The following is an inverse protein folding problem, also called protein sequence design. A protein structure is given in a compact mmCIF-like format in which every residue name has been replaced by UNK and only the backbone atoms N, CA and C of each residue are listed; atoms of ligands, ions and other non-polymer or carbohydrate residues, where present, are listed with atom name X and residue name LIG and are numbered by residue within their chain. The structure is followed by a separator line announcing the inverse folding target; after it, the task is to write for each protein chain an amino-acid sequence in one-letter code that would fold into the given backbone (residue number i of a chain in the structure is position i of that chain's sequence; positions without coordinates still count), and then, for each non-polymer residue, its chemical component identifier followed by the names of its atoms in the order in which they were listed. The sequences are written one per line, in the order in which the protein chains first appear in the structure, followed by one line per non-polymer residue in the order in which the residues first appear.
data_IF_832190374415
#
_entry.id   IF_832190374415
#
_cell.length_a   1.000
_cell.length_b   1.000
_cell.length_c   1.000
_cell.angle_alpha   90.00
_cell.angle_beta   90.00
_cell.angle_gamma   90.00
#
_symmetry.space_group_name_H-M   'P 1'
#
loop_
_entity.id
_entity.type
_entity.pdbx_description
1 polymer ?
2 polymer ?
3 non-polymer ?
4 water ?
#
loop_
_entity_poly.entity_id
_entity_poly.type
_entity_poly.pdbx_seq_one_letter_code
_entity_poly.pdbx_strand_id
2 'polyribonucleotide' 'CG' ?
#
# COMPACT_ATOMS: atom_id res chain seq x y z
N UNK A 1 -18.68 10.48 5.26
CA UNK A 1 -20.00 10.38 4.64
C UNK A 1 -20.49 8.93 4.65
N UNK A 2 -19.76 8.06 3.95
CA UNK A 2 -19.98 6.61 4.00
C UNK A 2 -19.14 5.95 5.08
N UNK A 3 -19.07 6.56 6.25
CA UNK A 3 -18.30 6.03 7.38
C UNK A 3 -18.89 4.70 7.83
N UNK A 4 -18.09 3.64 7.80
CA UNK A 4 -18.61 2.35 8.19
C UNK A 4 -17.47 1.46 8.67
N UNK A 5 -17.75 0.63 9.67
CA UNK A 5 -16.75 -0.33 10.13
C UNK A 5 -16.54 -1.49 9.17
N UNK A 6 -17.29 -1.55 8.06
CA UNK A 6 -17.02 -2.54 7.02
C UNK A 6 -16.08 -2.03 5.93
N UNK A 7 -15.81 -0.72 5.90
CA UNK A 7 -14.90 -0.15 4.90
C UNK A 7 -13.48 -0.71 5.06
N UNK A 8 -12.73 -0.71 3.97
CA UNK A 8 -11.40 -1.31 3.92
C UNK A 8 -10.34 -0.24 3.70
N UNK A 9 -9.28 -0.29 4.48
CA UNK A 9 -8.16 0.64 4.34
C UNK A 9 -7.08 -0.04 3.52
N UNK A 10 -6.81 0.50 2.33
CA UNK A 10 -5.73 0.05 1.48
C UNK A 10 -4.54 0.97 1.66
N UNK A 11 -3.33 0.39 1.73
CA UNK A 11 -2.14 1.20 1.94
C UNK A 11 -0.97 0.59 1.19
N UNK A 12 -0.11 1.45 0.67
CA UNK A 12 1.16 1.03 0.10
C UNK A 12 2.25 1.98 0.58
N UNK A 13 3.41 1.42 0.89
CA UNK A 13 4.61 2.16 1.26
C UNK A 13 5.68 1.92 0.20
N UNK A 14 6.53 2.91 -0.01
CA UNK A 14 7.79 2.74 -0.74
C UNK A 14 8.93 3.04 0.22
N UNK A 15 10.01 2.28 0.13
CA UNK A 15 11.08 2.31 1.12
C UNK A 15 12.44 2.37 0.45
N UNK A 16 13.46 2.67 1.24
CA UNK A 16 14.83 2.62 0.73
C UNK A 16 15.40 1.21 0.73
N UNK A 17 14.60 0.21 1.11
CA UNK A 17 15.11 -1.14 1.17
C UNK A 17 14.11 -2.04 1.89
N UNK A 18 14.55 -3.29 2.10
CA UNK A 18 13.68 -4.34 2.60
C UNK A 18 13.74 -4.53 4.10
N UNK A 19 14.67 -3.89 4.79
CA UNK A 19 14.93 -4.20 6.19
C UNK A 19 14.42 -3.05 7.06
N UNK A 20 13.34 -3.24 7.83
CA UNK A 20 12.79 -2.13 8.62
C UNK A 20 13.79 -1.51 9.58
N UNK A 21 14.74 -2.29 10.08
CA UNK A 21 15.68 -1.78 11.06
C UNK A 21 16.72 -0.88 10.42
N UNK A 22 16.89 -0.98 9.12
CA UNK A 22 17.94 -0.27 8.40
C UNK A 22 17.41 0.82 7.51
N UNK A 23 16.22 0.61 6.94
CA UNK A 23 15.75 1.42 5.85
C UNK A 23 14.60 2.28 6.33
N UNK A 24 14.07 3.09 5.43
CA UNK A 24 13.13 4.15 5.81
C UNK A 24 11.99 4.19 4.79
N UNK A 25 10.84 4.68 5.25
CA UNK A 25 9.70 4.94 4.36
C UNK A 25 9.95 6.25 3.62
N UNK A 26 9.81 6.22 2.28
CA UNK A 26 9.93 7.43 1.48
C UNK A 26 8.63 7.83 0.78
N UNK A 27 7.65 6.94 0.68
CA UNK A 27 6.34 7.36 0.22
C UNK A 27 5.24 6.55 0.90
N UNK A 28 4.07 7.17 1.06
CA UNK A 28 2.90 6.48 1.61
C UNK A 28 1.66 6.97 0.88
N UNK A 29 0.73 6.05 0.64
CA UNK A 29 -0.57 6.43 0.12
C UNK A 29 -1.60 5.49 0.73
N UNK A 30 -2.83 5.96 0.81
CA UNK A 30 -3.93 5.15 1.30
C UNK A 30 -5.14 5.36 0.43
N UNK A 31 -5.98 4.33 0.34
CA UNK A 31 -7.29 4.41 -0.31
C UNK A 31 -8.28 3.69 0.59
N UNK A 32 -9.51 4.22 0.67
CA UNK A 32 -10.60 3.55 1.36
C UNK A 32 -11.59 3.04 0.32
N UNK A 33 -11.93 1.76 0.39
CA UNK A 33 -13.05 1.21 -0.36
C UNK A 33 -14.15 0.79 0.61
N UNK A 34 -15.35 0.59 0.07
CA UNK A 34 -16.34 -0.11 0.86
C UNK A 34 -16.03 -1.60 0.82
N UNK A 35 -16.88 -2.40 1.46
CA UNK A 35 -16.67 -3.84 1.51
C UNK A 35 -16.78 -4.50 0.15
N UNK A 36 -17.41 -3.83 -0.82
CA UNK A 36 -17.58 -4.38 -2.16
C UNK A 36 -16.50 -3.88 -3.11
N UNK A 37 -15.49 -3.19 -2.59
CA UNK A 37 -14.29 -2.72 -3.28
C UNK A 37 -14.53 -1.46 -4.11
N UNK A 38 -15.70 -0.83 -3.99
CA UNK A 38 -15.91 0.48 -4.60
C UNK A 38 -15.02 1.52 -3.92
N UNK A 39 -14.22 2.23 -4.71
CA UNK A 39 -13.31 3.20 -4.14
C UNK A 39 -14.11 4.40 -3.66
N UNK A 40 -14.05 4.67 -2.36
CA UNK A 40 -14.79 5.75 -1.73
C UNK A 40 -14.02 7.07 -1.71
N UNK A 41 -12.72 7.02 -1.45
CA UNK A 41 -11.91 8.22 -1.26
C UNK A 41 -10.46 7.83 -1.34
N UNK A 42 -9.63 8.75 -1.86
CA UNK A 42 -8.19 8.54 -1.86
C UNK A 42 -7.58 9.45 -0.80
N UNK A 43 -6.64 8.89 -0.05
CA UNK A 43 -6.02 9.59 1.05
C UNK A 43 -4.80 10.39 0.61
N UNK A 44 -4.08 10.95 1.57
CA UNK A 44 -2.87 11.71 1.24
C UNK A 44 -1.84 10.85 0.52
N UNK A 45 -1.25 11.39 -0.55
CA UNK A 45 -0.13 10.77 -1.26
C UNK A 45 1.11 11.54 -0.87
N UNK A 46 1.97 10.94 -0.04
CA UNK A 46 2.98 11.71 0.69
C UNK A 46 4.36 11.14 0.40
N UNK A 47 5.19 11.94 -0.26
CA UNK A 47 6.63 11.67 -0.32
C UNK A 47 7.25 12.18 0.97
N UNK A 48 7.96 11.30 1.67
CA UNK A 48 8.44 11.60 3.01
C UNK A 48 9.92 11.96 2.89
N UNK A 49 10.28 13.13 3.43
CA UNK A 49 11.67 13.57 3.34
C UNK A 49 12.60 12.62 4.07
N UNK A 50 13.73 12.31 3.43
CA UNK A 50 14.84 11.58 4.03
C UNK A 50 16.15 12.24 3.61
N UNK A 51 17.14 12.30 4.50
CA UNK A 51 18.44 12.90 4.14
C UNK A 51 19.21 11.99 3.21
N UNK A 52 20.26 12.55 2.58
CA UNK A 52 21.04 11.78 1.61
C UNK A 52 21.62 10.51 2.22
N UNK A 53 22.00 10.57 3.51
CA UNK A 53 22.63 9.39 4.10
C UNK A 53 21.67 8.22 4.16
N UNK A 54 20.37 8.49 4.26
CA UNK A 54 19.38 7.42 4.20
C UNK A 54 19.12 6.99 2.77
N UNK A 55 19.05 7.96 1.85
CA UNK A 55 18.92 7.58 0.44
C UNK A 55 20.15 6.81 -0.03
N UNK A 56 21.31 7.08 0.59
CA UNK A 56 22.53 6.42 0.19
C UNK A 56 22.57 4.94 0.58
N UNK A 57 21.60 4.46 1.34
CA UNK A 57 21.48 3.04 1.62
C UNK A 57 20.83 2.26 0.49
N UNK A 58 20.25 2.94 -0.50
CA UNK A 58 19.48 2.23 -1.51
C UNK A 58 20.40 1.44 -2.43
N UNK A 59 19.99 0.22 -2.75
CA UNK A 59 20.76 -0.58 -3.69
C UNK A 59 20.41 -0.13 -5.12
N UNK A 60 20.94 -0.84 -6.11
CA UNK A 60 20.73 -0.42 -7.50
C UNK A 60 19.26 -0.51 -7.88
N UNK A 61 18.61 -1.60 -7.49
CA UNK A 61 17.18 -1.73 -7.80
C UNK A 61 16.37 -0.58 -7.23
N UNK A 62 16.52 -0.29 -5.93
CA UNK A 62 15.76 0.83 -5.39
C UNK A 62 16.21 2.15 -5.98
N UNK A 63 17.52 2.34 -6.19
CA UNK A 63 17.97 3.63 -6.70
C UNK A 63 17.36 3.91 -8.08
N UNK A 64 17.48 2.95 -9.00
CA UNK A 64 16.96 3.18 -10.34
C UNK A 64 15.44 3.25 -10.34
N UNK A 65 14.79 2.36 -9.60
CA UNK A 65 13.33 2.36 -9.55
C UNK A 65 12.80 3.70 -9.07
N UNK A 66 13.25 4.14 -7.89
CA UNK A 66 12.69 5.35 -7.32
C UNK A 66 13.22 6.63 -7.97
N UNK A 67 14.37 6.58 -8.66
CA UNK A 67 14.78 7.77 -9.38
C UNK A 67 13.95 7.92 -10.65
N UNK A 68 13.80 6.84 -11.41
CA UNK A 68 13.12 6.91 -12.70
C UNK A 68 11.64 7.27 -12.53
N UNK A 69 11.06 6.97 -11.37
CA UNK A 69 9.66 7.31 -11.14
C UNK A 69 9.46 8.76 -10.74
N UNK A 70 10.55 9.50 -10.49
CA UNK A 70 10.45 10.83 -9.95
C UNK A 70 10.31 10.89 -8.43
N UNK A 71 10.23 9.74 -7.74
CA UNK A 71 10.02 9.76 -6.30
C UNK A 71 11.24 10.33 -5.56
N UNK A 72 12.46 9.99 -5.99
CA UNK A 72 13.64 10.48 -5.28
C UNK A 72 13.68 12.00 -5.30
N UNK A 73 13.34 12.62 -6.43
CA UNK A 73 13.34 14.08 -6.47
C UNK A 73 12.25 14.65 -5.55
N UNK A 74 11.09 13.97 -5.48
CA UNK A 74 10.03 14.42 -4.57
C UNK A 74 10.46 14.25 -3.13
N UNK A 75 11.18 13.17 -2.82
CA UNK A 75 11.67 12.98 -1.46
C UNK A 75 12.63 14.10 -1.07
N UNK A 76 13.59 14.40 -1.96
CA UNK A 76 14.55 15.46 -1.67
C UNK A 76 13.85 16.80 -1.47
N UNK A 77 12.82 17.08 -2.26
CA UNK A 77 12.10 18.35 -2.16
C UNK A 77 11.09 18.38 -1.01
N UNK A 78 10.70 17.23 -0.47
CA UNK A 78 9.60 17.18 0.48
C UNK A 78 9.99 17.84 1.80
N UNK A 79 9.00 18.50 2.42
CA UNK A 79 9.15 19.05 3.76
C UNK A 79 8.26 18.33 4.76
N UNK A 80 7.95 17.07 4.52
CA UNK A 80 7.02 16.32 5.36
C UNK A 80 7.77 15.15 5.97
N UNK A 81 7.78 15.09 7.30
CA UNK A 81 8.39 14.03 8.09
C UNK A 81 7.42 12.87 8.29
N UNK A 82 7.94 11.78 8.85
CA UNK A 82 7.10 10.62 9.14
C UNK A 82 5.93 11.00 10.05
N UNK A 83 6.20 11.77 11.11
CA UNK A 83 5.13 12.10 12.05
C UNK A 83 4.04 12.92 11.37
N UNK A 84 4.43 13.87 10.52
CA UNK A 84 3.43 14.67 9.81
C UNK A 84 2.66 13.80 8.83
N UNK A 85 3.35 12.88 8.15
CA UNK A 85 2.66 11.93 7.30
C UNK A 85 1.66 11.09 8.09
N UNK A 86 2.05 10.62 9.28
CA UNK A 86 1.11 9.90 10.15
C UNK A 86 -0.09 10.77 10.47
N UNK A 87 0.15 12.01 10.90
CA UNK A 87 -0.94 12.91 11.26
C UNK A 87 -1.90 13.11 10.09
N UNK A 88 -1.36 13.40 8.91
CA UNK A 88 -2.19 13.58 7.73
C UNK A 88 -3.02 12.33 7.44
N UNK A 89 -2.37 11.16 7.48
CA UNK A 89 -3.07 9.93 7.11
C UNK A 89 -4.17 9.59 8.11
N UNK A 90 -3.90 9.77 9.42
CA UNK A 90 -4.92 9.48 10.42
C UNK A 90 -6.10 10.46 10.34
N UNK A 91 -5.81 11.73 10.06
CA UNK A 91 -6.93 12.67 9.93
C UNK A 91 -7.81 12.31 8.73
N UNK A 92 -7.20 11.77 7.68
CA UNK A 92 -7.99 11.23 6.57
C UNK A 92 -8.80 10.01 7.00
N UNK A 93 -8.12 8.99 7.53
CA UNK A 93 -8.78 7.72 7.79
C UNK A 93 -9.94 7.85 8.77
N UNK A 94 -9.82 8.74 9.75
CA UNK A 94 -10.87 8.86 10.76
C UNK A 94 -12.19 9.33 10.18
N UNK A 95 -12.19 9.83 8.95
CA UNK A 95 -13.43 10.26 8.32
C UNK A 95 -14.15 9.14 7.60
N UNK A 96 -13.52 7.97 7.46
CA UNK A 96 -14.07 6.95 6.59
C UNK A 96 -14.25 5.59 7.27
N UNK A 97 -13.37 5.26 8.21
CA UNK A 97 -13.34 3.95 8.89
C UNK A 97 -13.02 4.14 10.37
N UNK A 98 -13.72 3.48 11.29
CA UNK A 98 -13.35 3.60 12.70
C UNK A 98 -12.05 2.86 13.00
N UNK A 99 -11.43 3.26 14.11
CA UNK A 99 -10.16 2.68 14.52
C UNK A 99 -10.31 1.18 14.80
N UNK A 100 -9.31 0.41 14.38
CA UNK A 100 -9.21 -0.99 14.75
C UNK A 100 -10.13 -1.94 14.00
N UNK A 101 -10.85 -1.48 12.98
CA UNK A 101 -11.84 -2.30 12.31
C UNK A 101 -11.37 -2.87 10.98
N UNK A 102 -10.58 -2.11 10.21
CA UNK A 102 -10.22 -2.65 8.90
C UNK A 102 -8.91 -3.42 8.96
N UNK A 103 -8.87 -4.61 8.38
CA UNK A 103 -7.59 -5.26 8.13
C UNK A 103 -6.72 -4.38 7.26
N UNK A 104 -5.42 -4.64 7.28
CA UNK A 104 -4.55 -3.95 6.36
C UNK A 104 -4.64 -4.62 4.99
N UNK A 105 -4.85 -3.83 3.94
CA UNK A 105 -5.15 -4.36 2.61
C UNK A 105 -4.11 -3.92 1.59
N UNK A 106 -3.69 -4.84 0.73
CA UNK A 106 -2.70 -4.52 -0.29
C UNK A 106 -2.09 -5.78 -0.88
N UNK A 107 -0.95 -5.60 -1.54
CA UNK A 107 -0.15 -6.70 -2.10
C UNK A 107 1.07 -6.92 -1.22
N UNK A 108 1.23 -8.16 -0.74
CA UNK A 108 2.31 -8.52 0.20
C UNK A 108 2.36 -7.51 1.34
N UNK A 109 1.19 -7.20 1.88
CA UNK A 109 1.02 -6.14 2.83
C UNK A 109 1.72 -6.41 4.15
N UNK A 110 2.12 -7.65 4.40
CA UNK A 110 2.89 -7.95 5.60
C UNK A 110 4.19 -7.17 5.66
N UNK A 111 4.84 -6.99 4.50
CA UNK A 111 6.08 -6.23 4.46
C UNK A 111 5.85 -4.77 4.84
N UNK A 112 4.79 -4.14 4.29
CA UNK A 112 4.46 -2.78 4.72
C UNK A 112 4.17 -2.72 6.21
N UNK A 113 3.46 -3.72 6.74
CA UNK A 113 3.10 -3.64 8.16
C UNK A 113 4.34 -3.68 9.03
N UNK A 114 5.38 -4.42 8.64
CA UNK A 114 6.64 -4.39 9.38
C UNK A 114 7.19 -2.98 9.46
N UNK A 115 7.12 -2.24 8.35
CA UNK A 115 7.63 -0.88 8.37
C UNK A 115 6.73 0.02 9.22
N UNK A 116 5.42 -0.22 9.20
CA UNK A 116 4.54 0.54 10.07
C UNK A 116 4.83 0.26 11.53
N UNK A 117 4.99 -1.02 11.91
CA UNK A 117 5.32 -1.37 13.28
C UNK A 117 6.55 -0.60 13.76
N UNK A 118 7.57 -0.50 12.90
CA UNK A 118 8.85 0.05 13.31
C UNK A 118 8.85 1.58 13.23
N UNK A 119 8.29 2.14 12.17
CA UNK A 119 8.44 3.56 11.89
C UNK A 119 7.17 4.38 12.12
N UNK A 120 5.98 3.77 12.13
CA UNK A 120 4.72 4.49 12.30
C UNK A 120 3.77 3.68 13.17
N UNK A 121 4.16 3.34 14.40
CA UNK A 121 3.30 2.47 15.21
C UNK A 121 1.92 3.06 15.49
N UNK A 122 1.81 4.38 15.61
CA UNK A 122 0.48 4.99 15.80
C UNK A 122 -0.43 4.71 14.61
N UNK A 123 0.12 4.61 13.42
CA UNK A 123 -0.71 4.29 12.26
C UNK A 123 -1.00 2.79 12.18
N UNK A 124 0.01 1.97 12.45
CA UNK A 124 -0.23 0.53 12.51
C UNK A 124 -1.37 0.21 13.46
N UNK A 125 -1.42 0.89 14.60
CA UNK A 125 -2.47 0.65 15.58
C UNK A 125 -3.87 0.87 15.01
N UNK A 126 -4.01 1.66 13.95
CA UNK A 126 -5.34 1.96 13.43
C UNK A 126 -5.99 0.74 12.79
N UNK A 127 -5.19 -0.23 12.36
CA UNK A 127 -5.69 -1.38 11.63
C UNK A 127 -6.10 -2.50 12.57
N UNK A 128 -7.07 -3.29 12.13
CA UNK A 128 -7.35 -4.57 12.76
C UNK A 128 -6.13 -5.47 12.57
N UNK A 129 -6.03 -6.53 13.38
CA UNK A 129 -4.82 -7.34 13.30
C UNK A 129 -4.75 -8.18 12.04
N UNK A 130 -5.87 -8.42 11.37
CA UNK A 130 -5.83 -9.29 10.20
C UNK A 130 -5.28 -8.56 8.97
N UNK A 131 -4.99 -9.35 7.93
CA UNK A 131 -4.41 -8.90 6.68
C UNK A 131 -5.32 -9.31 5.55
N UNK A 132 -5.52 -8.43 4.58
CA UNK A 132 -6.13 -8.81 3.32
C UNK A 132 -5.04 -8.64 2.27
N UNK A 133 -4.41 -9.74 1.91
CA UNK A 133 -3.26 -9.74 1.02
C UNK A 133 -3.72 -10.27 -0.32
N UNK A 134 -3.79 -9.38 -1.31
CA UNK A 134 -4.24 -9.78 -2.64
C UNK A 134 -3.29 -10.81 -3.26
N UNK A 135 -2.00 -10.75 -2.90
CA UNK A 135 -1.05 -11.71 -3.45
C UNK A 135 -1.28 -13.12 -2.95
N UNK A 136 -1.99 -13.29 -1.82
CA UNK A 136 -2.40 -14.62 -1.41
C UNK A 136 -3.27 -15.24 -2.50
N UNK A 137 -4.23 -14.46 -3.02
CA UNK A 137 -5.10 -14.96 -4.07
C UNK A 137 -4.33 -15.16 -5.38
N UNK A 138 -3.41 -14.27 -5.71
CA UNK A 138 -2.58 -14.46 -6.90
C UNK A 138 -1.86 -15.80 -6.86
N UNK A 139 -1.27 -16.12 -5.70
CA UNK A 139 -0.47 -17.33 -5.59
C UNK A 139 -1.33 -18.58 -5.71
N UNK A 140 -2.52 -18.56 -5.14
CA UNK A 140 -3.38 -19.73 -5.22
C UNK A 140 -3.89 -19.92 -6.65
N UNK A 141 -4.19 -18.82 -7.34
CA UNK A 141 -4.59 -18.90 -8.74
C UNK A 141 -3.47 -19.44 -9.61
N UNK A 142 -2.23 -18.99 -9.36
CA UNK A 142 -1.10 -19.49 -10.15
C UNK A 142 -0.99 -21.01 -10.04
N UNK A 143 -1.37 -21.57 -8.91
CA UNK A 143 -1.24 -23.01 -8.69
C UNK A 143 -2.47 -23.79 -9.15
N UNK A 144 -3.66 -23.19 -9.06
CA UNK A 144 -4.88 -23.94 -9.33
C UNK A 144 -5.40 -23.75 -10.74
N UNK A 145 -5.21 -22.58 -11.33
CA UNK A 145 -5.60 -22.35 -12.72
C UNK A 145 -4.78 -21.18 -13.26
N UNK A 146 -3.48 -21.38 -13.49
CA UNK A 146 -2.62 -20.24 -13.84
C UNK A 146 -3.05 -19.49 -15.08
N UNK A 147 -3.74 -20.15 -16.02
CA UNK A 147 -4.14 -19.48 -17.26
C UNK A 147 -4.97 -18.24 -16.98
N UNK A 148 -5.68 -18.21 -15.85
CA UNK A 148 -6.47 -17.04 -15.47
C UNK A 148 -5.59 -15.80 -15.40
N UNK A 149 -4.35 -15.95 -14.93
CA UNK A 149 -3.50 -14.79 -14.70
C UNK A 149 -3.11 -14.08 -16.00
N UNK A 150 -3.23 -14.74 -17.15
CA UNK A 150 -2.92 -14.05 -18.40
C UNK A 150 -3.95 -13.00 -18.77
N UNK A 151 -5.12 -12.99 -18.13
CA UNK A 151 -6.16 -12.00 -18.42
C UNK A 151 -6.01 -10.71 -17.62
N UNK A 152 -4.98 -10.60 -16.79
CA UNK A 152 -4.78 -9.38 -16.02
C UNK A 152 -3.31 -8.98 -16.06
N UNK A 153 -3.06 -7.68 -16.17
CA UNK A 153 -1.71 -7.14 -16.27
C UNK A 153 -1.55 -5.97 -15.33
N UNK A 154 -0.35 -5.83 -14.79
CA UNK A 154 0.00 -4.72 -13.91
C UNK A 154 1.14 -3.92 -14.51
N UNK A 155 1.08 -2.59 -14.33
CA UNK A 155 2.19 -1.74 -14.77
C UNK A 155 3.33 -1.78 -13.75
N UNK A 156 3.02 -1.74 -12.45
CA UNK A 156 4.00 -1.83 -11.39
C UNK A 156 5.00 -0.70 -11.37
N UNK A 157 4.51 0.54 -11.22
CA UNK A 157 5.34 1.74 -11.34
C UNK A 157 6.08 2.10 -10.06
N UNK A 158 5.69 1.53 -8.92
CA UNK A 158 6.22 1.88 -7.60
C UNK A 158 5.98 3.33 -7.22
N UNK A 159 4.95 3.94 -7.79
CA UNK A 159 4.31 5.10 -7.20
C UNK A 159 3.18 4.60 -6.32
N UNK A 160 3.21 4.98 -5.02
CA UNK A 160 2.38 4.30 -4.02
C UNK A 160 0.90 4.31 -4.37
N UNK A 161 0.36 5.45 -4.84
CA UNK A 161 -1.07 5.50 -5.10
C UNK A 161 -1.44 4.63 -6.30
N UNK A 162 -0.66 4.70 -7.38
CA UNK A 162 -0.94 3.87 -8.53
C UNK A 162 -0.83 2.40 -8.20
N UNK A 163 0.11 2.05 -7.32
CA UNK A 163 0.28 0.64 -6.98
C UNK A 163 -0.89 0.13 -6.15
N UNK A 164 -1.44 0.94 -5.23
CA UNK A 164 -2.64 0.51 -4.51
C UNK A 164 -3.83 0.41 -5.46
N UNK A 165 -3.95 1.36 -6.38
CA UNK A 165 -5.05 1.31 -7.32
C UNK A 165 -4.99 0.01 -8.12
N UNK A 166 -3.77 -0.42 -8.47
CA UNK A 166 -3.62 -1.69 -9.18
C UNK A 166 -3.96 -2.87 -8.29
N UNK A 167 -3.68 -2.77 -6.98
CA UNK A 167 -4.04 -3.85 -6.06
C UNK A 167 -5.55 -4.02 -5.97
N UNK A 168 -6.29 -2.92 -5.86
CA UNK A 168 -7.75 -2.98 -5.85
C UNK A 168 -8.26 -3.55 -7.17
N UNK A 169 -7.70 -3.09 -8.29
CA UNK A 169 -8.12 -3.62 -9.58
C UNK A 169 -7.84 -5.11 -9.70
N UNK A 170 -6.72 -5.55 -9.11
CA UNK A 170 -6.38 -6.97 -9.17
C UNK A 170 -7.38 -7.81 -8.37
N UNK A 171 -7.76 -7.34 -7.17
CA UNK A 171 -8.74 -8.08 -6.40
C UNK A 171 -10.11 -8.06 -7.07
N UNK A 172 -10.47 -6.92 -7.68
CA UNK A 172 -11.72 -6.86 -8.45
C UNK A 172 -11.71 -7.90 -9.58
N UNK A 173 -10.58 -8.05 -10.25
CA UNK A 173 -10.48 -9.06 -11.29
C UNK A 173 -10.66 -10.46 -10.72
N UNK A 174 -10.05 -10.74 -9.56
CA UNK A 174 -10.16 -12.08 -8.97
C UNK A 174 -11.58 -12.40 -8.56
N UNK A 175 -12.31 -11.41 -8.03
CA UNK A 175 -13.66 -11.70 -7.57
C UNK A 175 -14.52 -12.20 -8.71
N UNK A 176 -14.32 -11.67 -9.90
CA UNK A 176 -15.07 -12.20 -11.03
C UNK A 176 -14.43 -13.44 -11.64
N UNK A 177 -13.10 -13.57 -11.55
CA UNK A 177 -12.42 -14.61 -12.32
C UNK A 177 -12.19 -15.90 -11.53
N UNK A 178 -11.97 -15.83 -10.22
CA UNK A 178 -11.70 -17.05 -9.45
C UNK A 178 -12.66 -17.25 -8.29
N UNK A 179 -13.38 -16.22 -7.85
CA UNK A 179 -14.38 -16.39 -6.82
C UNK A 179 -15.75 -16.66 -7.44
N UNK A 180 -16.63 -17.27 -6.64
CA UNK A 180 -18.02 -17.45 -7.03
C UNK A 180 -18.96 -16.83 -5.99
N UNK A 181 -18.46 -15.91 -5.17
CA UNK A 181 -19.28 -15.17 -4.23
C UNK A 181 -19.08 -13.68 -4.45
#
# INVERSE_FOLDING_TARGET
MSFSDQNLIWIDLEMTGLDPEMHKIIEMATIVTDSELNILAEGPVIAIHQPESELAKMDEWCTTTHTASGLVARVRQSQVSEEEAIDQTLAFLKQWVPEGKSPICGNSIGQDRRFLYKHMPRLEAYFHYRYIDVSTIKELTRRWQPEVLKEFSKTGSHLALDDIRESIAELQFYRKAVFKI
#
